data_IF_608079583114
#
_entry.id   IF_608079583114
#
_cell.length_a   1.000
_cell.length_b   1.000
_cell.length_c   1.000
_cell.angle_alpha   90.00
_cell.angle_beta   90.00
_cell.angle_gamma   90.00
#
_symmetry.space_group_name_H-M   'P 1'
#
loop_
_entity.id
_entity.type
_entity.pdbx_description
1 polymer ?
#
# COMPACT_ATOMS: atom_id res chain seq x y z
N UNK A 1 19.98 -19.15 10.40
CA UNK A 1 21.04 -17.94 9.75
C UNK A 1 20.37 -17.58 7.98
N UNK A 2 19.59 -18.19 7.22
CA UNK A 2 19.02 -17.79 6.07
C UNK A 2 17.51 -17.56 6.12
N UNK A 3 16.96 -18.65 6.93
CA UNK A 3 15.29 -17.62 7.54
C UNK A 3 15.74 -16.57 7.81
N UNK A 4 15.68 -16.33 8.75
CA UNK A 4 15.99 -14.82 9.35
C UNK A 4 16.55 -13.74 8.82
N UNK A 5 17.53 -14.17 8.00
CA UNK A 5 17.97 -12.82 6.78
C UNK A 5 16.58 -12.93 6.08
N UNK A 6 16.08 -13.72 5.13
CA UNK A 6 15.22 -13.83 4.06
C UNK A 6 13.60 -13.21 4.43
N UNK A 7 13.69 -13.07 6.04
CA UNK A 7 12.15 -12.84 6.54
C UNK A 7 12.40 -11.32 7.37
N UNK A 8 13.56 -10.78 7.47
CA UNK A 8 14.33 -9.26 7.99
C UNK A 8 13.99 -8.60 5.75
N UNK A 9 14.62 -9.67 4.94
CA UNK A 9 14.15 -8.81 3.55
C UNK A 9 13.07 -8.48 3.20
N UNK A 10 12.60 -9.95 3.41
CA UNK A 10 11.50 -9.55 3.06
C UNK A 10 9.93 -8.51 3.95
N UNK A 11 10.45 -8.13 5.29
CA UNK A 11 9.90 -7.51 5.44
C UNK A 11 10.20 -6.30 5.29
N UNK A 12 11.44 -6.04 5.07
CA UNK A 12 11.78 -4.58 4.35
C UNK A 12 11.19 -4.27 2.93
N UNK A 13 11.09 -5.28 2.34
CA UNK A 13 10.53 -5.28 0.68
C UNK A 13 9.43 -4.97 1.10
N UNK A 14 8.29 -5.53 1.71
CA UNK A 14 6.81 -5.21 1.98
C UNK A 14 6.74 -3.47 2.51
N UNK A 15 7.78 -2.76 3.04
CA UNK A 15 7.15 -1.76 3.96
C UNK A 15 6.68 -0.34 2.92
N UNK A 16 7.08 -0.08 1.75
CA UNK A 16 6.68 0.43 0.71
C UNK A 16 5.28 0.21 0.31
N UNK A 17 4.92 -1.44 0.20
CA UNK A 17 3.62 -1.45 -0.06
C UNK A 17 2.66 -1.13 0.49
N UNK A 18 2.73 -1.79 1.97
CA UNK A 18 2.46 -1.63 3.38
C UNK A 18 2.20 -0.25 3.61
N UNK A 19 3.08 1.07 3.35
CA UNK A 19 2.44 2.37 3.71
C UNK A 19 1.44 2.72 2.34
N UNK A 20 1.69 2.50 0.93
CA UNK A 20 0.92 3.05 0.31
C UNK A 20 -0.29 2.15 0.12
N UNK A 21 -0.57 0.73 1.03
CA UNK A 21 -2.03 0.06 0.98
C UNK A 21 -3.02 0.92 2.12
N UNK A 22 -2.25 1.42 3.14
CA UNK A 22 -2.73 1.90 4.47
C UNK A 22 -3.24 3.40 3.93
N UNK A 23 -2.34 4.43 3.10
CA UNK A 23 -3.02 5.56 2.40
C UNK A 23 -3.66 5.60 1.63
N UNK A 24 -4.09 4.87 0.80
CA UNK A 24 -5.31 4.41 -0.13
C UNK A 24 -6.03 3.59 0.66
N UNK A 25 -6.30 2.96 1.53
CA UNK A 25 -7.46 2.30 2.46
C UNK A 25 -7.96 3.86 3.24
N UNK A 26 -7.52 4.53 3.14
CA UNK A 26 -7.62 6.03 4.92
C UNK A 26 -7.81 7.13 3.70
N UNK A 27 -7.92 7.10 2.63
CA UNK A 27 -7.47 8.28 1.05
C UNK A 27 -8.96 9.33 1.39
N UNK A 28 -9.92 8.22 1.29
CA UNK A 28 -11.62 8.88 2.02
C UNK A 28 -11.94 10.19 3.34
N UNK A 29 -10.99 9.52 4.33
CA UNK A 29 -10.63 10.71 5.38
C UNK A 29 -9.88 11.75 5.58
N UNK A 30 -9.09 11.78 4.34
CA UNK A 30 -8.08 12.78 3.78
C UNK A 30 -6.86 12.66 4.59
N UNK A 31 -5.63 13.50 4.40
CA UNK A 31 -4.54 13.29 4.64
C UNK A 31 -3.56 13.81 5.99
N UNK A 32 -4.49 14.02 7.28
CA UNK A 32 -4.39 14.96 8.40
C UNK A 32 -4.58 12.92 9.05
N UNK A 33 -5.05 11.88 8.60
CA UNK A 33 -5.39 10.54 9.26
C UNK A 33 -4.38 9.84 8.54
N UNK A 34 -3.44 10.33 7.59
CA UNK A 34 -2.60 9.96 7.11
C UNK A 34 -1.27 8.71 8.31
N UNK A 35 -0.63 9.54 8.65
CA UNK A 35 -0.12 8.91 10.14
C UNK A 35 -0.99 7.81 10.76
N UNK A 36 -2.32 7.63 11.21
CA UNK A 36 -2.73 6.59 11.89
C UNK A 36 -2.98 5.50 10.48
N UNK A 37 -3.33 5.92 9.35
CA UNK A 37 -3.38 4.99 8.36
C UNK A 37 -2.27 3.75 8.39
N UNK A 38 -0.85 4.61 8.06
CA UNK A 38 0.71 3.86 8.22
C UNK A 38 0.73 3.15 9.39
N UNK A 39 0.26 3.43 10.56
CA UNK A 39 0.60 2.63 11.92
C UNK A 39 -1.03 1.70 11.98
N UNK A 40 -2.15 1.70 11.41
CA UNK A 40 -3.06 0.53 11.56
C UNK A 40 -2.37 -0.42 10.65
N UNK A 41 -1.97 -0.11 9.43
CA UNK A 41 -1.41 -1.11 8.50
C UNK A 41 -0.33 -1.87 8.60
N UNK A 42 0.58 -0.79 9.03
CA UNK A 42 2.14 -1.93 9.63
C UNK A 42 1.33 -2.63 10.95
N UNK A 43 0.73 -2.99 12.18
CA UNK A 43 -0.05 -3.18 12.93
C UNK A 43 -0.45 -4.79 12.44
N UNK A 44 -1.60 -4.50 11.59
CA UNK A 44 -2.16 -5.56 10.48
C UNK A 44 -1.26 -6.44 9.95
N UNK A 45 -0.32 -5.55 8.98
CA UNK A 45 0.72 -6.61 8.65
C UNK A 45 1.11 -7.72 9.61
N UNK A 46 2.04 -6.87 10.74
CA UNK A 46 2.42 -7.75 11.88
C UNK A 46 1.47 -8.68 12.33
N UNK A 47 0.60 -8.22 12.75
CA UNK A 47 -0.34 -9.09 13.70
C UNK A 47 -1.00 -10.36 12.92
N UNK A 48 -1.14 -10.06 11.24
CA UNK A 48 -1.69 -11.13 10.64
C UNK A 48 -0.32 -12.10 10.05
N UNK A 49 0.83 -11.96 10.14
CA UNK A 49 1.92 -12.95 10.34
C UNK A 49 2.34 -13.14 11.73
N UNK A 50 2.35 -12.98 12.60
CA UNK A 50 2.51 -13.90 14.16
C UNK A 50 0.85 -14.56 14.33
N UNK A 51 -0.14 -14.15 13.39
CA UNK A 51 -0.90 -15.42 13.67
C UNK A 51 -1.03 -16.35 12.88
N UNK A 52 -0.30 -15.64 11.31
CA UNK A 52 0.14 -17.25 10.56
C UNK A 52 1.68 -18.00 11.44
N UNK A 53 2.52 -17.39 12.53
CA UNK A 53 2.82 -18.02 12.85
C UNK A 53 2.44 -19.02 14.09
N UNK A 54 1.49 -18.65 14.57
CA UNK A 54 0.81 -19.50 15.65
C UNK A 54 0.03 -20.24 15.09
N UNK A 55 -1.08 -20.18 13.89
CA UNK A 55 -1.81 -20.97 13.25
C UNK A 55 -1.49 -21.62 12.08
N UNK A 56 -0.72 -20.91 11.07
CA UNK A 56 -0.77 -21.37 9.62
C UNK A 56 0.18 -22.59 9.46
N UNK A 57 -0.28 -23.05 8.21
CA UNK A 57 0.58 -24.91 7.63
C UNK A 57 1.29 -24.78 6.88
N UNK A 58 2.06 -23.04 6.52
CA UNK A 58 2.81 -22.77 5.76
C UNK A 58 4.07 -22.04 6.51
N UNK A 59 5.39 -22.57 6.11
CA UNK A 59 6.27 -21.92 7.05
C UNK A 59 7.19 -20.62 6.01
N UNK A 60 6.26 -20.21 4.74
CA UNK A 60 7.21 -19.46 4.02
C UNK A 60 5.91 -18.49 3.56
N UNK A 61 5.11 -18.08 4.42
CA UNK A 61 4.18 -17.33 4.35
C UNK A 61 4.27 -15.69 4.71
N UNK A 62 4.01 -14.28 4.81
CA UNK A 62 3.59 -13.32 5.65
C UNK A 62 2.41 -12.72 5.08
N UNK A 63 1.11 -12.75 6.01
CA UNK A 63 0.54 -11.83 5.92
C UNK A 63 0.53 -10.11 5.35
N UNK A 64 0.44 -9.87 4.50
CA UNK A 64 0.45 -8.82 4.38
C UNK A 64 -0.57 -7.92 3.86
N UNK A 65 -1.20 -6.77 4.08
CA UNK A 65 -2.63 -5.76 2.99
C UNK A 65 -1.93 -6.21 2.14
N UNK A 66 -3.22 -6.10 0.73
CA UNK A 66 -3.06 -6.37 -0.02
C UNK A 66 -4.08 -5.06 -1.23
N UNK A 67 -3.53 -4.38 -2.65
CA UNK A 67 -4.35 -3.45 -2.87
C UNK A 67 -5.66 -3.78 -2.99
N UNK A 68 -6.12 -4.36 -3.74
CA UNK A 68 -7.89 -5.21 -3.59
C UNK A 68 -8.52 -4.70 -2.58
N UNK A 69 -8.17 -5.04 -1.12
CA UNK A 69 -8.81 -4.97 -0.05
C UNK A 69 -8.19 -3.77 0.26
N UNK A 70 -7.59 -3.23 0.35
CA UNK A 70 -7.40 -1.51 0.46
C UNK A 70 -8.26 -0.44 -0.23
N UNK A 71 -9.08 -0.83 -1.59
CA UNK A 71 -10.04 -0.58 -2.35
C UNK A 71 -10.85 -0.99 -1.94
N UNK A 72 -11.42 -1.97 -1.01
CA UNK A 72 -12.46 -2.29 -1.00
C UNK A 72 -13.24 -1.39 0.34
N UNK A 73 -11.60 -1.17 1.45
CA UNK A 73 -12.05 -0.36 2.25
C UNK A 73 -12.08 1.03 2.19
N UNK A 74 -11.58 1.68 1.49
CA UNK A 74 -11.52 2.72 0.74
C UNK A 74 -13.29 3.34 0.46
N UNK A 75 -13.61 2.36 -0.25
CA UNK A 75 -15.32 2.45 -1.04
C UNK A 75 -16.00 2.45 0.18
N UNK A 76 -15.49 1.61 1.53
CA UNK A 76 -16.59 1.25 2.74
C UNK A 76 -16.60 2.70 3.09
N UNK A 77 -15.67 3.17 3.24
CA UNK A 77 -15.37 4.69 3.82
C UNK A 77 -16.07 5.86 2.87
N UNK A 78 -15.65 6.05 1.91
CA UNK A 78 -16.57 6.59 1.01
C UNK A 78 -18.20 6.78 1.56
N UNK A 79 -18.65 5.35 1.38
CA UNK A 79 -20.08 5.25 1.86
C UNK A 79 -20.54 5.48 2.93
N UNK A 80 -19.93 5.57 3.93
CA UNK A 80 -20.09 5.93 5.37
C UNK A 80 -19.98 7.31 5.41
N UNK A 81 -18.92 7.99 4.59
CA UNK A 81 -19.25 9.49 4.82
C UNK A 81 -20.09 10.14 3.99
N UNK A 82 -20.58 9.52 3.17
CA UNK A 82 -21.68 9.67 2.42
C UNK A 82 -22.97 9.95 3.00
N UNK A 83 -23.06 8.19 4.22
CA UNK A 83 -24.08 8.42 4.75
C UNK A 83 -24.29 9.58 5.79
N UNK A 84 -22.90 10.60 6.10
CA UNK A 84 -22.81 11.45 7.17
C UNK A 84 -22.29 11.14 8.62
N UNK A 85 -21.64 9.43 8.36
CA UNK A 85 -20.80 9.28 9.72
C UNK A 85 -20.01 10.05 9.83
N UNK A 86 -19.36 9.96 10.91
CA UNK A 86 -18.60 11.15 11.72
C UNK A 86 -17.33 9.86 11.22
N UNK A 87 -15.77 10.14 11.40
CA UNK A 87 -14.54 9.48 11.07
C UNK A 87 -14.71 8.51 12.20
N UNK A 88 -14.69 8.86 13.80
CA UNK A 88 -14.67 7.16 14.62
C UNK A 88 -15.68 6.56 14.18
N UNK A 89 -17.59 6.89 13.91
CA UNK A 89 -18.19 5.66 13.34
C UNK A 89 -17.74 5.06 12.15
N UNK A 90 -17.47 5.84 10.85
CA UNK A 90 -16.75 5.16 9.72
C UNK A 90 -16.02 4.08 10.14
N UNK A 91 -14.95 4.53 11.11
CA UNK A 91 -13.42 3.56 11.23
C UNK A 91 -14.53 2.15 12.37
N UNK A 92 -15.08 2.97 13.01
CA UNK A 92 -15.95 1.35 13.81
C UNK A 92 -16.62 0.49 12.78
N UNK A 93 -17.32 1.31 11.87
CA UNK A 93 -17.68 0.32 10.87
C UNK A 93 -17.18 -0.41 9.90
N UNK A 94 -15.80 0.00 9.11
CA UNK A 94 -15.25 -0.74 8.68
C UNK A 94 -14.66 -2.05 9.68
N UNK A 95 -14.06 -1.33 10.45
CA UNK A 95 -13.76 -2.47 11.91
C UNK A 95 -14.63 -3.74 12.43
N UNK A 96 -15.84 -3.21 12.08
CA UNK A 96 -17.01 -4.40 12.29
C UNK A 96 -16.81 -4.96 11.19
N UNK A 97 -16.89 -4.62 9.75
CA UNK A 97 -16.93 -5.23 8.75
C UNK A 97 -15.84 -6.21 8.65
N UNK A 98 -15.05 -6.06 8.59
CA UNK A 98 -13.37 -6.47 8.82
C UNK A 98 -13.71 -7.97 9.68
N UNK A 99 -14.22 -7.56 11.00
CA UNK A 99 -14.43 -8.53 12.09
C UNK A 99 -15.35 -9.95 11.75
N UNK A 100 -16.32 -9.37 11.04
CA UNK A 100 -17.72 -10.14 10.25
C UNK A 100 -16.91 -10.95 9.37
N UNK A 101 -16.15 -10.42 8.63
CA UNK A 101 -15.33 -10.95 7.30
C UNK A 101 -14.11 -12.35 7.75
N UNK A 102 -14.07 -11.93 9.10
CA UNK A 102 -12.46 -12.68 9.56
C UNK A 102 -13.79 -13.57 10.04
N UNK A 103 -15.26 -13.31 10.98
CA UNK A 103 -15.68 -14.43 11.64
C UNK A 103 -16.52 -15.62 10.29
N UNK A 104 -16.94 -15.14 9.20
CA UNK A 104 -17.22 -15.50 7.96
C UNK A 104 -16.25 -16.51 7.53
N UNK A 105 -14.48 -16.30 7.37
CA UNK A 105 -13.85 -17.08 7.13
C UNK A 105 -13.73 -17.96 7.96
N UNK A 106 -13.49 -17.80 8.82
CA UNK A 106 -13.25 -18.72 10.52
C UNK A 106 -14.18 -20.09 10.06
N UNK A 107 -15.67 -19.25 10.02
CA UNK A 107 -16.64 -20.52 9.99
C UNK A 107 -16.11 -21.25 8.34
N UNK A 108 -16.03 -21.04 7.73
CA UNK A 108 -15.58 -21.65 6.08
C UNK A 108 -14.57 -22.29 6.55
N UNK A 109 -13.29 -22.27 7.04
CA UNK A 109 -12.51 -22.62 7.56
C UNK A 109 -12.75 -23.96 8.30
N UNK A 110 -13.80 -24.01 9.17
CA UNK A 110 -14.26 -25.10 9.91
C UNK A 110 -15.17 -26.13 9.09
N UNK A 111 -15.73 -25.50 8.21
CA UNK A 111 -16.63 -26.43 7.36
C UNK A 111 -16.11 -26.95 6.26
N UNK A 112 -14.48 -26.58 6.13
CA UNK A 112 -13.43 -27.18 5.10
C UNK A 112 -14.01 -26.97 4.14
N UNK A 113 -14.60 -25.94 2.96
CA UNK A 113 -15.27 -24.89 2.14
C UNK A 113 -13.69 -24.63 1.34
N UNK A 114 -12.48 -24.83 2.03
CA UNK A 114 -11.42 -23.72 1.45
C UNK A 114 -11.40 -24.39 -0.53
N UNK A 115 -11.58 -25.38 -0.51
CA UNK A 115 -11.34 -26.31 -1.72
C UNK A 115 -12.31 -25.47 -2.80
N UNK A 116 -13.46 -24.75 -2.28
CA UNK A 116 -14.17 -23.69 -3.71
C UNK A 116 -13.25 -23.01 -4.19
N UNK A 117 -12.02 -22.61 -3.58
CA UNK A 117 -11.25 -21.41 -4.03
C UNK A 117 -10.66 -22.17 -5.35
N UNK A 118 -10.24 -23.35 -5.86
CA UNK A 118 -10.19 -23.64 -6.98
C UNK A 118 -11.09 -23.60 -8.25
N UNK A 119 -12.26 -23.26 -7.98
CA UNK A 119 -12.98 -23.18 -8.77
C UNK A 119 -13.29 -21.51 -9.55
N UNK A 120 -13.02 -21.13 -8.76
CA UNK A 120 -12.39 -19.77 -8.97
C UNK A 120 -11.55 -19.34 -10.94
N UNK A 121 -12.06 -19.32 -11.62
CA UNK A 121 -11.69 -18.90 -13.23
C UNK A 121 -10.28 -18.06 -13.11
N UNK A 122 -9.19 -18.60 -13.76
CA UNK A 122 -8.37 -18.04 -13.78
C UNK A 122 -8.26 -16.52 -14.49
N UNK A 123 -9.57 -16.26 -15.62
CA UNK A 123 -9.42 -14.68 -15.88
C UNK A 123 -9.82 -13.77 -14.63
N UNK A 124 -11.06 -14.60 -13.89
CA UNK A 124 -11.38 -13.37 -12.85
C UNK A 124 -10.30 -12.94 -11.81
N UNK A 125 -9.62 -13.99 -11.47
CA UNK A 125 -8.31 -13.40 -10.70
C UNK A 125 -7.40 -12.85 -11.59
N UNK A 126 -7.50 -12.69 -12.71
CA UNK A 126 -6.72 -11.58 -13.42
C UNK A 126 -7.41 -10.65 -13.88
N UNK A 127 -8.31 -10.71 -13.99
CA UNK A 127 -9.31 -9.45 -13.96
C UNK A 127 -9.15 -8.37 -13.01
N UNK A 128 -9.78 -8.98 -11.82
CA UNK A 128 -9.25 -8.08 -10.43
C UNK A 128 -7.93 -7.36 -10.37
N UNK A 129 -6.82 -8.64 -10.43
CA UNK A 129 -5.49 -7.35 -10.44
C UNK A 129 -5.47 -6.68 -11.29
N UNK A 130 -5.99 -7.00 -12.73
CA UNK A 130 -5.34 -6.14 -13.65
C UNK A 130 -6.52 -4.51 -13.63
N UNK A 131 -7.78 -5.25 -12.98
CA UNK A 131 -8.21 -3.80 -12.89
C UNK A 131 -7.77 -2.68 -11.52
N UNK A 132 -7.51 -3.51 -10.40
CA UNK A 132 -7.21 -3.21 -9.49
C UNK A 132 -5.44 -2.37 -9.92
N UNK A 133 -4.51 -2.85 -10.57
CA UNK A 133 -3.58 -2.12 -11.12
C UNK A 133 -3.81 -1.45 -12.03
N UNK A 134 -4.99 -1.12 -12.93
CA UNK A 134 -5.16 0.26 -13.60
C UNK A 134 -5.52 1.56 -12.24
N UNK A 135 -6.60 1.17 -11.16
CA UNK A 135 -6.57 1.75 -10.40
C UNK A 135 -5.60 2.60 -9.92
N UNK A 136 -4.21 1.61 -9.55
CA UNK A 136 -3.27 2.29 -8.97
C UNK A 136 -3.01 3.40 -9.86
N UNK A 137 -2.82 2.84 -11.01
CA UNK A 137 -2.04 3.91 -12.14
C UNK A 137 -2.26 5.01 -11.87
N UNK A 138 -3.82 5.24 -12.20
CA UNK A 138 -5.40 6.39 -12.32
C UNK A 138 -4.55 6.81 -11.02
N UNK A 139 -5.23 6.45 -9.74
CA UNK A 139 -4.65 7.23 -8.55
C UNK A 139 -3.39 7.62 -8.79
N UNK A 140 -2.33 7.73 -8.90
CA UNK A 140 -0.65 8.02 -8.91
C UNK A 140 -0.63 9.69 -9.71
N UNK A 141 -1.69 9.53 -10.77
CA UNK A 141 -1.63 10.69 -11.87
C UNK A 141 -2.23 12.21 -10.86
N UNK A 142 -2.84 12.15 -10.13
CA UNK A 142 -3.50 13.00 -9.27
C UNK A 142 -2.13 13.67 -8.72
N UNK A 143 -1.50 13.20 -7.35
CA UNK A 143 -0.22 13.50 -7.46
C UNK A 143 0.96 14.02 -8.04
N UNK A 144 1.12 13.81 -8.88
CA UNK A 144 2.30 14.09 -10.29
C UNK A 144 1.80 15.83 -10.82
N UNK A 145 0.35 15.56 -11.20
CA UNK A 145 -0.21 16.95 -11.95
C UNK A 145 -0.49 18.16 -9.85
N UNK A 146 -0.87 17.80 -9.11
CA UNK A 146 -0.93 18.55 -7.86
C UNK A 146 -0.01 19.62 -7.33
N UNK A 147 1.00 18.55 -7.81
CA UNK A 147 2.75 19.58 -7.69
C UNK A 147 2.83 20.89 -8.22
N UNK A 148 1.82 20.93 -9.62
CA UNK A 148 1.79 22.24 -10.66
C UNK A 148 1.24 23.54 -9.23
N UNK A 149 0.54 23.39 -8.52
CA UNK A 149 -0.66 24.25 -7.84
C UNK A 149 0.23 24.13 -6.57
N UNK A 150 0.90 23.88 -5.75
CA UNK A 150 1.72 23.93 -4.44
C UNK A 150 3.29 24.48 -4.69
N UNK A 151 3.57 25.31 -5.86
CA UNK A 151 4.86 25.78 -6.08
C UNK A 151 6.07 25.16 -6.51
N UNK A 152 5.86 23.88 -6.49
CA UNK A 152 6.67 22.91 -6.57
C UNK A 152 7.02 22.98 -8.08
N UNK A 153 8.64 22.48 -8.52
CA UNK A 153 8.33 22.61 -10.12
C UNK A 153 8.04 20.86 -10.18
N UNK A 154 7.02 21.06 -11.00
CA UNK A 154 6.79 19.92 -12.12
C UNK A 154 8.14 19.29 -12.58
N UNK A 155 8.96 20.22 -13.01
CA UNK A 155 10.08 19.69 -13.66
C UNK A 155 11.17 18.64 -12.73
N UNK A 156 11.10 19.16 -11.42
CA UNK A 156 11.57 18.59 -10.33
C UNK A 156 10.87 17.33 -10.17
N UNK A 157 9.72 17.33 -10.03
CA UNK A 157 9.06 15.87 -9.44
C UNK A 157 8.87 14.81 -10.61
N UNK A 158 9.05 15.41 -12.01
CA UNK A 158 9.54 14.32 -13.09
C UNK A 158 10.37 13.80 -13.21
N UNK A 159 11.45 14.78 -13.08
CA UNK A 159 12.96 14.45 -12.15
C UNK A 159 13.13 13.39 -11.79
N UNK A 160 12.76 13.53 -10.37
CA UNK A 160 12.65 12.59 -9.39
C UNK A 160 11.92 11.23 -9.49
N UNK A 161 10.68 11.21 -10.00
CA UNK A 161 10.19 10.10 -10.60
C UNK A 161 10.97 9.28 -11.63
N UNK A 162 11.55 9.74 -12.64
CA UNK A 162 11.77 9.04 -13.62
C UNK A 162 13.48 8.66 -13.05
N UNK A 163 13.90 8.91 -11.91
CA UNK A 163 15.54 8.44 -11.13
C UNK A 163 14.74 7.62 -10.57
N UNK A 164 13.81 7.22 -9.91
CA UNK A 164 13.04 6.12 -9.13
C UNK A 164 12.52 5.26 -9.72
N UNK A 165 11.73 5.60 -11.47
CA UNK A 165 11.41 4.70 -12.22
C UNK A 165 12.69 4.02 -12.98
N UNK A 166 13.57 4.39 -13.73
CA UNK A 166 14.88 4.14 -14.13
C UNK A 166 15.65 2.79 -13.21
N UNK A 167 15.51 3.02 -11.63
CA UNK A 167 16.29 2.09 -10.98
C UNK A 167 15.77 1.14 -10.69
N UNK A 168 14.08 1.51 -10.53
CA UNK A 168 13.32 0.25 -10.81
C UNK A 168 13.64 -0.56 -11.84
N UNK A 169 13.13 0.07 -12.56
CA UNK A 169 13.40 -1.04 -13.72
C UNK A 169 15.16 -1.28 -14.58
N UNK A 170 16.03 -0.87 -13.90
CA UNK A 170 17.27 -1.88 -14.19
C UNK A 170 17.23 -2.75 -12.60
N UNK A 171 16.70 -3.11 -11.74
CA UNK A 171 16.75 -3.50 -10.36
C UNK A 171 15.69 -5.04 -11.39
N UNK A 172 14.82 -4.63 -11.88
CA UNK A 172 13.62 -5.39 -12.42
C UNK A 172 14.72 -6.26 -13.52
N UNK A 173 14.97 -5.76 -14.67
CA UNK A 173 16.31 -6.17 -15.57
C UNK A 173 17.00 -7.21 -14.80
N UNK A 174 17.43 -6.53 -14.20
CA UNK A 174 18.73 -7.40 -13.31
C UNK A 174 18.06 -8.84 -12.45
N UNK A 175 16.91 -9.13 -12.42
CA UNK A 175 16.15 -10.00 -11.51
C UNK A 175 16.56 -9.61 -10.20
N UNK A 176 16.60 -8.37 -9.88
CA UNK A 176 16.35 -8.06 -8.40
C UNK A 176 15.29 -7.58 -8.00
N UNK A 177 14.37 -7.61 -8.49
CA UNK A 177 13.09 -6.86 -8.17
C UNK A 177 12.74 -5.66 -7.34
N UNK A 178 13.38 -6.63 -5.52
CA UNK A 178 13.22 -6.09 -4.38
C UNK A 178 14.39 -4.99 -4.22
N UNK A 179 15.50 -5.06 -4.74
CA UNK A 179 17.00 -4.51 -4.87
C UNK A 179 16.09 -3.00 -5.65
N UNK A 180 15.41 -3.60 -7.32
CA UNK A 180 15.32 -2.08 -8.06
C UNK A 180 14.35 -1.57 -7.14
N UNK A 181 13.12 -1.79 -6.49
CA UNK A 181 12.33 -0.93 -5.38
C UNK A 181 13.12 -0.16 -3.94
N UNK A 182 14.20 -0.87 -3.52
CA UNK A 182 14.72 -0.57 -2.76
C UNK A 182 15.98 0.66 -2.97
N UNK A 183 16.34 0.62 -4.42
CA UNK A 183 17.64 1.64 -5.27
C UNK A 183 16.54 2.80 -5.19
N UNK A 184 15.31 2.36 -6.08
CA UNK A 184 14.63 3.46 -7.02
C UNK A 184 13.95 4.54 -5.80
N UNK A 185 13.37 3.47 -4.86
CA UNK A 185 12.90 4.61 -2.94
C UNK A 185 14.26 5.57 -2.85
N UNK A 186 15.39 5.15 -2.58
CA UNK A 186 16.47 5.40 -2.19
C UNK A 186 17.20 6.54 -2.53
N UNK A 187 17.05 6.54 -4.35
CA UNK A 187 17.88 7.61 -4.98
C UNK A 187 16.54 8.87 -5.58
N UNK A 188 15.41 8.46 -5.52
CA UNK A 188 14.41 9.22 -5.54
C UNK A 188 13.79 10.00 -4.14
N UNK A 189 14.42 9.74 -3.60
CA UNK A 189 14.34 10.27 -1.70
C UNK A 189 15.54 11.14 -2.02
N UNK A 190 16.46 10.68 -2.31
CA UNK A 190 18.02 11.49 -2.53
C UNK A 190 17.58 12.78 -3.11
N UNK A 191 17.45 12.46 -4.20
CA UNK A 191 16.62 13.42 -5.20
C UNK A 191 16.32 14.35 -5.19
N UNK A 192 15.20 13.82 -4.12
CA UNK A 192 13.97 15.27 -3.47
C UNK A 192 15.04 15.86 -2.62
N UNK A 193 15.86 15.45 -1.44
CA UNK A 193 16.14 15.81 -0.58
C UNK A 193 17.42 17.04 -0.95
N UNK A 194 18.00 16.89 -2.32
CA UNK A 194 19.24 17.15 -2.92
C UNK A 194 18.68 18.47 -3.45
N UNK A 195 17.37 18.65 -4.32
CA UNK A 195 17.35 19.56 -5.06
C UNK A 195 16.65 20.92 -4.06
N UNK A 196 16.31 21.22 -3.17
CA UNK A 196 16.25 22.39 -2.41
C UNK A 196 17.47 22.75 -2.16
N UNK A 197 18.68 21.96 -1.73
CA UNK A 197 20.03 22.13 -1.17
C UNK A 197 20.61 22.59 -2.43
N UNK A 198 20.21 22.20 -3.74
CA UNK A 198 20.79 23.29 -4.86
C UNK A 198 20.03 24.38 -5.22
N UNK A 199 19.14 25.11 -4.73
CA UNK A 199 18.37 25.99 -4.98
C UNK A 199 17.48 25.84 -6.08
N UNK A 200 16.92 24.88 -6.23
CA UNK A 200 16.07 24.45 -7.14
C UNK A 200 14.89 24.20 -6.20
N UNK A 201 13.70 24.67 -6.40
CA UNK A 201 11.96 24.50 -5.77
C UNK A 201 11.68 23.09 -4.91
N UNK A 202 11.49 22.82 -4.27
CA UNK A 202 11.78 21.36 -3.52
C UNK A 202 10.15 20.71 -3.80
N UNK A 203 10.44 19.17 -4.79
CA UNK A 203 9.15 18.71 -5.09
C UNK A 203 7.92 18.49 -3.68
N UNK A 204 6.73 18.28 -4.43
CA UNK A 204 5.74 18.49 -3.72
C UNK A 204 5.41 17.69 -2.52
N UNK A 205 6.35 16.82 -2.11
CA UNK A 205 6.27 15.58 -0.92
C UNK A 205 6.80 16.32 0.24
N UNK A 206 7.73 17.48 0.06
CA UNK A 206 8.35 18.00 1.38
C UNK A 206 7.23 18.87 2.20
N UNK A 207 6.24 19.35 1.93
CA UNK A 207 5.02 19.84 2.79
C UNK A 207 3.98 19.37 3.13
N UNK A 208 3.95 18.17 3.09
CA UNK A 208 2.64 16.80 3.48
C UNK A 208 2.83 17.12 5.54
N UNK A 209 3.88 17.43 5.57
CA UNK A 209 4.86 16.78 7.04
C UNK A 209 4.33 18.68 8.34
N UNK A 210 3.80 19.37 6.88
CA UNK A 210 4.51 20.91 7.87
C UNK A 210 3.08 22.12 7.91
N UNK A 211 1.52 20.83 7.60
CA UNK A 211 0.24 21.49 7.60
C UNK A 211 -0.36 20.98 8.42
#
# INVERSE_FOLDING_TARGET
MADVGGGVFAALAGLPGNIAFGLIAFAPLGALLSGGAVQATMLSAALGTLALIAVGRSSVLLAAPSAPIAMILADLLTRFQADGATVPQAMAGVIGASLVCGVALFLFAMLRIGRIINFIPQPMVAGILTGTAVLIAVAQIGPLFASADTGASLAVTLIVAAIGFTAMAVGQSAGRPVLGAAAGLVLGLAAAHLAPLLGLPAPSGGRVAAA
#
